data_IF_396361206569
#
_entry.id   IF_396361206569
#
_cell.length_a   1.000
_cell.length_b   1.000
_cell.length_c   1.000
_cell.angle_alpha   90.00
_cell.angle_beta   90.00
_cell.angle_gamma   90.00
#
_symmetry.space_group_name_H-M   'P 1'
#
loop_
_entity.id
_entity.type
_entity.pdbx_description
1 polymer ?
#
# COMPACT_ATOMS: atom_id res chain seq x y z
N UNK A 1 -30.20 8.68 52.65
CA UNK A 1 -30.99 8.01 51.54
C UNK A 1 -29.65 8.36 50.23
N UNK A 2 -28.82 7.33 49.82
CA UNK A 2 -27.42 7.81 49.20
C UNK A 2 -28.36 7.04 47.88
N UNK A 3 -28.53 8.14 46.47
CA UNK A 3 -28.73 7.37 45.15
C UNK A 3 -27.84 6.77 44.82
N UNK A 4 -27.24 5.83 44.41
CA UNK A 4 -26.14 4.83 44.23
C UNK A 4 -26.58 4.66 42.38
N UNK A 5 -25.89 5.35 41.62
CA UNK A 5 -25.63 5.57 40.07
C UNK A 5 -25.56 4.27 39.53
N UNK A 6 -25.73 3.35 38.33
CA UNK A 6 -24.76 2.56 37.86
C UNK A 6 -23.75 2.98 37.08
N UNK A 7 -22.37 2.30 37.54
CA UNK A 7 -21.60 2.20 36.77
C UNK A 7 -22.09 1.29 35.41
N UNK A 8 -21.76 1.64 34.35
CA UNK A 8 -21.85 0.93 33.25
C UNK A 8 -20.52 0.58 32.68
N UNK A 9 -20.04 -0.66 33.11
CA UNK A 9 -18.91 -0.92 32.69
C UNK A 9 -19.20 -1.36 31.41
N UNK A 10 -18.41 -0.63 30.10
CA UNK A 10 -18.48 -1.03 29.08
C UNK A 10 -17.87 -2.55 28.77
N UNK A 11 -18.07 -3.36 28.61
CA UNK A 11 -17.45 -4.88 28.85
C UNK A 11 -17.01 -4.52 26.94
N UNK A 12 -15.77 -4.32 27.20
CA UNK A 12 -14.89 -5.08 25.73
C UNK A 12 -15.05 -6.50 25.20
N UNK A 13 -15.35 -5.88 24.21
CA UNK A 13 -15.82 -7.73 23.49
C UNK A 13 -14.88 -8.25 23.54
N UNK A 14 -14.46 -9.63 23.72
CA UNK A 14 -13.22 -10.39 23.73
C UNK A 14 -12.59 -10.37 22.04
N UNK A 15 -11.73 -10.51 21.72
CA UNK A 15 -11.51 -10.83 20.38
C UNK A 15 -11.38 -11.80 19.82
N UNK A 16 -11.99 -11.65 18.96
CA UNK A 16 -12.55 -13.08 17.69
C UNK A 16 -11.20 -13.80 17.72
N UNK A 17 -11.15 -15.35 17.84
CA UNK A 17 -9.74 -15.84 17.25
C UNK A 17 -9.52 -15.59 15.97
N UNK A 18 -8.70 -15.21 15.89
CA UNK A 18 -8.24 -15.16 13.86
C UNK A 18 -8.65 -16.66 13.40
N UNK A 19 -8.73 -17.86 13.68
CA UNK A 19 -9.32 -18.99 12.70
C UNK A 19 -11.19 -19.03 12.42
N UNK A 20 -11.24 -18.17 13.50
CA UNK A 20 -12.86 -17.94 13.19
C UNK A 20 -13.00 -17.12 11.79
N UNK A 21 -11.63 -16.10 11.11
CA UNK A 21 -12.26 -15.02 9.96
C UNK A 21 -10.95 -15.68 9.38
N UNK A 22 -11.56 -16.06 8.35
CA UNK A 22 -10.43 -17.11 6.87
C UNK A 22 -9.79 -16.04 6.16
N UNK A 23 -10.79 -14.93 6.11
CA UNK A 23 -10.03 -13.43 5.08
C UNK A 23 -9.03 -12.92 6.26
N UNK A 24 -9.40 -12.93 7.25
CA UNK A 24 -8.14 -12.17 8.12
C UNK A 24 -6.79 -12.76 7.92
N UNK A 25 -7.16 -13.82 7.89
CA UNK A 25 -6.05 -14.78 7.75
C UNK A 25 -5.49 -15.11 6.63
N UNK A 26 -6.02 -15.00 5.50
CA UNK A 26 -5.95 -14.40 4.27
C UNK A 26 -4.81 -13.02 3.47
N UNK A 27 -5.47 -11.84 4.53
CA UNK A 27 -4.50 -10.70 4.32
C UNK A 27 -4.02 -10.88 5.19
N UNK A 28 -3.47 -10.98 6.49
CA UNK A 28 -2.36 -11.13 6.90
C UNK A 28 -1.48 -11.80 6.49
N UNK A 29 -1.71 -13.48 5.85
CA UNK A 29 -0.70 -13.72 4.94
C UNK A 29 0.10 -12.84 3.69
N UNK A 30 -0.91 -12.05 3.14
CA UNK A 30 -0.81 -10.94 2.06
C UNK A 30 0.45 -10.04 2.88
N UNK A 31 -0.08 -9.60 3.98
CA UNK A 31 0.89 -8.03 4.52
C UNK A 31 2.41 -8.88 5.14
N UNK A 32 1.99 -10.40 5.51
CA UNK A 32 3.62 -10.51 5.93
C UNK A 32 4.46 -10.79 5.02
N UNK A 33 3.74 -11.30 3.79
CA UNK A 33 4.38 -11.59 2.48
C UNK A 33 4.99 -10.18 1.60
N UNK A 34 4.13 -9.31 1.55
CA UNK A 34 3.97 -7.78 0.90
C UNK A 34 5.44 -7.07 1.38
N UNK A 35 5.25 -7.01 3.10
CA UNK A 35 5.81 -5.91 3.63
C UNK A 35 7.40 -6.25 3.29
N UNK A 36 8.27 -7.55 3.48
CA UNK A 36 9.60 -7.59 2.81
C UNK A 36 9.44 -7.19 1.20
N UNK A 37 8.55 -7.64 0.52
CA UNK A 37 8.32 -7.11 -1.04
C UNK A 37 8.47 -5.23 -1.45
N UNK A 38 7.76 -4.74 -0.49
CA UNK A 38 7.77 -3.30 -0.45
C UNK A 38 9.35 -2.91 0.02
N UNK A 39 10.10 -3.39 1.08
CA UNK A 39 10.97 -3.27 1.76
C UNK A 39 12.12 -3.44 0.37
N UNK A 40 11.78 -4.07 -0.28
CA UNK A 40 12.72 -4.78 -1.47
C UNK A 40 12.64 -3.49 -2.95
N UNK A 41 11.55 -3.48 -3.00
CA UNK A 41 10.80 -2.83 -4.21
C UNK A 41 11.26 -1.36 -3.84
N UNK A 42 11.40 -0.69 -2.41
CA UNK A 42 11.57 0.66 -1.77
C UNK A 42 13.31 0.63 -1.80
N UNK A 43 14.44 -0.63 -1.97
CA UNK A 43 15.78 -0.20 -1.64
C UNK A 43 15.98 -0.35 -3.18
N UNK A 44 15.17 -1.22 -4.20
CA UNK A 44 15.25 -0.86 -5.74
C UNK A 44 15.23 0.52 -6.56
N UNK A 45 14.36 1.11 -5.57
CA UNK A 45 13.79 2.33 -6.42
C UNK A 45 15.19 3.82 -6.51
N UNK A 46 15.14 3.16 -5.13
CA UNK A 46 15.96 4.12 -4.32
C UNK A 46 17.11 4.75 -5.44
N UNK A 47 18.12 4.08 -5.98
CA UNK A 47 18.65 4.31 -7.16
C UNK A 47 18.71 5.15 -8.10
N UNK A 48 16.87 4.58 -8.55
CA UNK A 48 16.40 5.73 -9.62
C UNK A 48 16.13 7.15 -9.10
N UNK A 49 15.57 7.01 -8.14
CA UNK A 49 15.30 8.48 -7.39
C UNK A 49 16.34 9.54 -7.13
N UNK A 50 17.56 8.51 -7.14
CA UNK A 50 19.23 9.50 -6.90
C UNK A 50 19.47 9.56 -8.51
N UNK A 51 19.23 9.46 -9.19
CA UNK A 51 19.97 9.46 -10.66
C UNK A 51 19.17 10.76 -11.62
N UNK A 52 18.13 11.71 -10.87
CA UNK A 52 18.07 12.65 -11.32
C UNK A 52 18.72 14.07 -11.19
N UNK A 53 19.87 14.33 -11.04
CA UNK A 53 20.52 15.12 -10.02
C UNK A 53 21.97 15.99 -11.21
N UNK A 54 22.43 14.87 -12.05
CA UNK A 54 23.61 15.15 -12.53
C UNK A 54 23.69 15.66 -14.14
N UNK A 55 22.37 16.31 -14.32
CA UNK A 55 22.67 16.93 -15.80
C UNK A 55 21.16 17.89 -16.25
N UNK A 56 21.35 19.03 -15.67
CA UNK A 56 20.59 20.26 -16.88
C UNK A 56 21.14 21.50 -15.95
N UNK A 57 21.96 22.27 -16.28
CA UNK A 57 22.11 22.93 -18.05
C UNK A 57 21.80 23.89 -18.74
N UNK A 58 20.64 23.94 -17.78
CA UNK A 58 19.05 25.02 -18.38
C UNK A 58 18.24 25.35 -17.80
N UNK A 59 17.98 26.53 -17.59
CA UNK A 59 16.86 27.62 -17.16
C UNK A 59 15.97 27.41 -17.69
N UNK A 60 14.59 26.49 -17.32
CA UNK A 60 13.62 26.39 -17.56
C UNK A 60 12.88 25.33 -16.88
N UNK A 61 12.50 24.26 -15.66
CA UNK A 61 11.14 24.42 -15.61
C UNK A 61 11.51 23.38 -14.32
N UNK A 62 10.87 24.45 -12.62
CA UNK A 62 10.58 23.85 -11.36
C UNK A 62 9.25 24.02 -11.24
N UNK A 63 7.83 22.90 -10.85
CA UNK A 63 8.46 22.86 -9.33
C UNK A 63 8.24 21.69 -9.35
N UNK A 64 9.26 21.12 -8.52
CA UNK A 64 9.14 20.07 -7.26
C UNK A 64 10.51 19.72 -6.63
N UNK A 65 10.97 20.61 -6.41
CA UNK A 65 11.85 20.62 -5.28
C UNK A 65 11.92 20.14 -3.97
N UNK A 66 10.51 20.63 -3.60
CA UNK A 66 10.13 19.75 -2.29
C UNK A 66 10.01 18.07 -2.20
N UNK A 67 9.78 17.27 -2.90
CA UNK A 67 10.30 15.77 -2.90
C UNK A 67 11.66 15.68 -2.91
N UNK A 68 12.40 16.19 -3.42
CA UNK A 68 13.66 16.35 -3.72
C UNK A 68 14.44 16.29 -2.57
N UNK A 69 14.10 17.00 -1.41
CA UNK A 69 14.58 17.56 -0.20
C UNK A 69 14.50 16.33 0.95
N UNK A 70 13.51 15.15 0.21
CA UNK A 70 13.30 13.87 1.16
C UNK A 70 14.14 13.07 0.45
N UNK A 71 14.28 12.78 -1.01
CA UNK A 71 15.62 11.96 -1.12
C UNK A 71 17.34 12.48 -0.50
N UNK A 72 17.09 13.56 -0.24
CA UNK A 72 18.52 14.02 0.62
C UNK A 72 18.79 13.92 2.07
N UNK A 73 17.16 13.55 2.52
CA UNK A 73 17.15 12.92 3.58
C UNK A 73 17.09 11.30 3.82
N UNK A 74 17.39 10.37 2.52
CA UNK A 74 17.58 8.85 2.73
C UNK A 74 18.90 8.73 3.54
N UNK A 75 19.31 8.22 4.05
CA UNK A 75 20.66 7.92 4.69
C UNK A 75 21.41 7.06 3.63
N UNK A 76 22.75 7.14 3.68
CA UNK A 76 23.70 6.72 2.29
C UNK A 76 23.64 4.86 3.03
N UNK A 77 23.45 4.42 3.65
CA UNK A 77 22.82 2.99 3.83
C UNK A 77 22.13 2.38 3.35
N UNK A 78 20.84 3.38 2.44
CA UNK A 78 19.74 2.90 1.54
C UNK A 78 20.22 2.70 0.47
N UNK A 79 21.36 3.32 0.10
CA UNK A 79 22.20 3.68 -1.60
C UNK A 79 23.26 3.16 -1.40
N UNK A 80 23.06 1.50 -1.39
CA UNK A 80 24.03 0.82 -0.82
C UNK A 80 24.31 -0.27 -2.33
N UNK A 81 25.82 -0.99 -2.23
CA UNK A 81 25.83 -1.72 -3.44
C UNK A 81 24.52 -2.92 -3.78
N UNK A 82 24.04 -3.13 -2.43
CA UNK A 82 22.89 -4.51 -2.59
C UNK A 82 21.98 -3.19 -3.32
N UNK A 83 21.99 -2.09 -2.99
CA UNK A 83 20.42 -1.40 -3.82
C UNK A 83 20.84 -1.54 -5.14
N UNK A 84 21.64 -1.32 -5.90
CA UNK A 84 21.86 -1.63 -7.30
C UNK A 84 22.48 -2.92 -7.73
N UNK A 85 22.43 -3.70 -7.10
CA UNK A 85 22.32 -5.13 -7.28
C UNK A 85 21.30 -5.83 -7.74
N UNK A 86 20.29 -4.93 -6.60
CA UNK A 86 18.83 -5.54 -6.72
C UNK A 86 18.31 -5.00 -8.11
N UNK A 87 18.17 -3.74 -8.19
CA UNK A 87 17.73 -3.52 -9.29
C UNK A 87 18.59 -3.92 -11.23
N UNK A 88 19.64 -4.49 -10.86
CA UNK A 88 19.94 -4.75 -11.69
C UNK A 88 19.26 -6.06 -12.35
N UNK A 89 19.51 -7.22 -11.26
CA UNK A 89 17.93 -8.72 -10.95
C UNK A 89 16.76 -8.38 -11.79
N UNK A 90 16.06 -6.75 -11.08
CA UNK A 90 14.99 -6.76 -11.58
C UNK A 90 14.92 -6.17 -12.90
N UNK A 91 16.12 -5.45 -13.38
CA UNK A 91 15.86 -4.70 -15.29
C UNK A 91 16.04 -6.21 -15.71
N UNK A 92 16.83 -6.72 -15.34
CA UNK A 92 17.41 -8.36 -15.97
C UNK A 92 16.31 -8.97 -16.52
N UNK A 93 15.72 -9.47 -15.16
CA UNK A 93 14.85 -10.39 -15.28
C UNK A 93 12.77 -9.95 -15.75
N UNK A 94 12.76 -8.91 -15.15
CA UNK A 94 11.15 -8.12 -15.80
C UNK A 94 11.52 -7.39 -16.53
N UNK A 95 12.85 -6.53 -16.93
CA UNK A 95 12.85 -5.73 -18.23
C UNK A 95 11.64 -4.19 -17.94
N UNK A 96 11.16 -4.10 -16.77
CA UNK A 96 10.07 -3.00 -16.38
C UNK A 96 10.40 -1.98 -16.86
N UNK A 97 9.67 -0.86 -17.92
CA UNK A 97 10.01 0.01 -18.35
C UNK A 97 9.80 1.08 -17.12
N UNK A 98 8.90 0.99 -15.99
CA UNK A 98 8.96 1.80 -15.10
C UNK A 98 10.37 2.04 -14.25
N UNK A 99 10.87 1.35 -14.26
CA UNK A 99 12.35 1.23 -13.70
C UNK A 99 13.51 1.95 -14.52
N UNK A 100 13.08 2.04 -15.74
CA UNK A 100 13.84 1.99 -17.08
C UNK A 100 13.77 3.60 -17.46
N UNK A 101 12.65 4.05 -17.54
CA UNK A 101 12.44 5.61 -17.54
C UNK A 101 10.95 5.50 -16.88
N UNK A 102 11.04 6.32 -15.48
CA UNK A 102 9.94 6.29 -14.95
C UNK A 102 8.84 7.69 -15.30
N UNK A 103 7.89 7.26 -15.78
CA UNK A 103 7.27 8.75 -15.76
C UNK A 103 7.16 9.30 -14.42
N UNK A 104 6.93 10.80 -14.42
CA UNK A 104 6.41 11.22 -13.41
C UNK A 104 5.41 11.10 -12.15
N UNK A 105 4.64 10.78 -12.60
CA UNK A 105 3.16 10.28 -11.90
C UNK A 105 3.71 9.20 -11.62
N UNK A 106 4.36 7.82 -11.78
CA UNK A 106 5.06 6.67 -11.05
C UNK A 106 6.07 6.77 -9.64
N UNK A 107 6.51 8.03 -10.01
CA UNK A 107 7.47 8.73 -8.70
C UNK A 107 6.59 9.35 -7.73
N UNK A 108 5.59 9.63 -8.26
CA UNK A 108 4.50 10.05 -7.34
C UNK A 108 3.83 8.95 -6.13
N UNK A 109 3.49 7.76 -6.75
CA UNK A 109 3.41 6.39 -6.53
C UNK A 109 3.89 5.81 -5.47
N UNK A 110 5.58 5.72 -6.19
CA UNK A 110 6.52 5.33 -5.02
C UNK A 110 6.57 5.88 -3.89
N UNK A 111 6.63 7.48 -3.75
CA UNK A 111 6.48 7.94 -2.48
C UNK A 111 5.50 7.79 -1.83
N UNK A 112 4.15 7.83 -2.18
CA UNK A 112 2.77 7.05 -1.39
C UNK A 112 2.84 5.53 -0.88
N UNK A 113 3.57 4.96 -2.03
CA UNK A 113 4.25 3.50 -1.36
C UNK A 113 4.74 3.51 0.15
N UNK A 114 6.16 4.56 -0.08
CA UNK A 114 7.09 4.42 0.88
C UNK A 114 6.36 4.79 2.11
N UNK A 115 5.44 6.25 2.13
CA UNK A 115 5.19 7.08 3.12
C UNK A 115 4.25 6.61 4.01
N UNK A 116 2.92 5.63 2.82
CA UNK A 116 1.94 5.74 3.48
C UNK A 116 1.34 3.90 3.00
N UNK A 117 1.70 3.31 2.81
CA UNK A 117 1.82 2.04 2.31
C UNK A 117 2.54 0.73 3.42
N UNK A 118 3.63 1.69 3.40
CA UNK A 118 5.13 0.74 3.72
C UNK A 118 4.44 0.60 5.84
N UNK A 119 4.73 2.25 6.00
CA UNK A 119 3.78 1.95 7.65
C UNK A 119 2.87 1.22 7.68
N UNK A 120 1.75 1.27 7.07
CA UNK A 120 0.40 0.53 6.96
C UNK A 120 0.03 -0.43 6.96
N UNK A 121 0.85 -1.50 6.10
CA UNK A 121 1.33 -2.29 5.82
C UNK A 121 1.76 -3.11 7.09
N UNK A 122 2.79 -2.66 8.03
CA UNK A 122 3.65 -3.23 9.23
C UNK A 122 2.39 -2.84 10.40
N UNK A 123 1.54 -2.10 10.37
CA UNK A 123 0.69 -1.28 11.48
C UNK A 123 -0.70 -2.85 11.21
N UNK A 124 -0.91 -2.85 10.21
CA UNK A 124 -1.76 -3.89 9.50
C UNK A 124 -1.76 -5.50 9.87
N UNK A 125 -0.07 -5.89 10.04
CA UNK A 125 0.04 -7.20 10.86
C UNK A 125 -0.23 -7.26 12.26
N UNK A 126 -0.15 -6.02 12.86
CA UNK A 126 -0.21 -5.88 14.33
C UNK A 126 -1.80 -5.74 14.75
N UNK A 127 -2.40 -5.36 13.54
CA UNK A 127 -3.95 -4.93 13.80
C UNK A 127 -4.89 -6.06 12.90
N UNK A 128 -4.45 -6.97 12.48
CA UNK A 128 -4.97 -7.77 12.04
C UNK A 128 -5.16 -8.77 13.45
N UNK A 129 -3.46 -9.35 13.92
CA UNK A 129 -3.55 -10.11 14.77
C UNK A 129 -4.14 -9.33 16.19
N UNK A 130 -4.18 -8.67 16.58
CA UNK A 130 -5.33 -7.85 18.07
C UNK A 130 -6.59 -7.76 17.79
N UNK A 131 -7.48 -8.09 16.44
CA UNK A 131 -8.54 -7.82 16.07
C UNK A 131 -8.76 -6.26 15.96
N UNK A 132 -8.30 -4.97 15.49
CA UNK A 132 -8.25 -4.10 15.95
C UNK A 132 -9.35 -3.15 15.43
N UNK A 133 -10.14 -2.18 15.95
CA UNK A 133 -11.46 -2.16 15.31
C UNK A 133 -11.63 -0.98 14.17
N UNK A 134 -10.41 -0.21 14.14
CA UNK A 134 -10.16 0.56 12.61
C UNK A 134 -9.49 -0.09 11.45
N UNK A 135 -9.20 -1.78 12.04
CA UNK A 135 -8.35 -2.58 10.44
C UNK A 135 -9.25 -2.50 9.33
N UNK A 136 -10.56 -2.67 9.24
CA UNK A 136 -11.65 -2.59 8.21
C UNK A 136 -11.43 -1.11 7.04
N UNK A 137 -10.83 -0.01 8.57
CA UNK A 137 -11.11 1.46 7.42
C UNK A 137 -9.51 1.53 6.80
N UNK A 138 -8.79 1.02 7.71
CA UNK A 138 -7.11 1.09 6.74
C UNK A 138 -7.15 0.53 5.76
N UNK A 139 -7.79 -0.86 6.20
CA UNK A 139 -8.05 -1.97 4.85
C UNK A 139 -8.58 -1.39 3.79
N UNK A 140 -9.62 -1.06 3.62
CA UNK A 140 -10.16 -0.14 2.76
C UNK A 140 -9.69 0.90 1.70
N UNK A 141 -8.76 1.94 2.68
CA UNK A 141 -8.01 2.76 2.01
C UNK A 141 -6.83 2.70 1.27
N UNK A 142 -6.19 1.47 2.20
CA UNK A 142 -5.47 0.43 1.24
C UNK A 142 -5.44 -0.18 0.56
N UNK A 143 -6.57 -0.87 0.07
CA UNK A 143 -6.64 -1.49 -1.08
C UNK A 143 -7.46 -0.62 -2.29
N UNK A 144 -8.28 0.38 -1.95
CA UNK A 144 -8.39 1.17 -3.15
C UNK A 144 -7.50 2.10 -4.15
N UNK A 145 -6.43 2.52 -2.82
CA UNK A 145 -5.02 3.02 -3.08
C UNK A 145 -4.19 2.30 -4.31
N UNK A 146 -4.02 1.12 -3.71
CA UNK A 146 -3.52 -0.43 -4.31
C UNK A 146 -3.81 -0.60 -5.79
N UNK A 147 -5.01 -0.57 -5.90
CA UNK A 147 -6.25 -0.67 -7.07
C UNK A 147 -6.16 0.35 -8.05
N UNK A 148 -6.03 1.66 -7.56
CA UNK A 148 -5.94 2.84 -8.58
C UNK A 148 -4.57 2.83 -9.10
N UNK A 149 -3.39 2.57 -8.28
CA UNK A 149 -2.01 2.44 -8.57
C UNK A 149 -1.94 1.21 -9.43
N UNK A 150 -1.84 -0.04 -9.54
CA UNK A 150 -2.07 -1.15 -9.99
C UNK A 150 -2.91 -1.26 -11.18
N UNK A 151 -3.93 -0.40 -11.10
CA UNK A 151 -4.53 -0.31 -12.67
C UNK A 151 -4.18 0.85 -13.71
N UNK A 152 -3.41 2.20 -12.82
CA UNK A 152 -3.27 2.67 -13.41
C UNK A 152 -1.60 2.30 -14.47
N UNK A 153 -0.72 0.99 -13.66
CA UNK A 153 0.28 0.52 -14.40
C UNK A 153 -0.16 -0.50 -15.27
N UNK A 154 -1.47 -1.55 -14.94
CA UNK A 154 -1.95 -2.24 -16.13
C UNK A 154 -2.30 -1.71 -17.49
N UNK A 155 -3.19 -0.84 -17.29
CA UNK A 155 -3.28 0.50 -18.62
C UNK A 155 -2.58 0.95 -18.97
N UNK A 156 -0.67 1.09 -18.24
CA UNK A 156 0.60 2.09 -19.11
C UNK A 156 1.07 0.70 -20.03
N UNK A 157 0.80 -0.44 -19.14
CA UNK A 157 1.54 -1.64 -19.85
C UNK A 157 0.88 -1.54 -21.33
N UNK A 158 -0.22 -1.98 -21.05
CA UNK A 158 -1.19 -2.24 -22.28
C UNK A 158 -0.64 -1.23 -23.24
N UNK A 159 -0.54 0.27 -23.39
CA UNK A 159 0.12 1.20 -24.22
C UNK A 159 1.37 1.23 -24.63
N UNK A 160 2.20 0.47 -24.03
CA UNK A 160 4.00 -0.19 -24.32
C UNK A 160 3.94 -0.26 -25.90
N UNK A 161 4.62 0.47 -26.87
CA UNK A 161 5.10 -0.23 -27.92
C UNK A 161 6.74 -0.68 -27.42
N UNK A 162 6.96 -1.74 -28.66
CA UNK A 162 8.15 -2.24 -28.79
C UNK A 162 8.29 -3.51 -27.65
N UNK A 163 7.31 -4.30 -26.75
CA UNK A 163 7.22 -5.03 -26.40
C UNK A 163 6.25 -6.19 -26.75
N UNK A 164 6.99 -7.29 -26.89
CA UNK A 164 6.08 -8.78 -27.30
C UNK A 164 4.99 -8.95 -26.44
N UNK A 165 3.79 -9.56 -27.13
CA UNK A 165 2.78 -10.32 -26.14
C UNK A 165 3.04 -11.16 -25.33
N UNK A 166 4.39 -11.73 -25.23
CA UNK A 166 4.73 -13.08 -24.44
C UNK A 166 5.27 -11.77 -23.18
N UNK A 167 5.80 -11.27 -23.58
CA UNK A 167 6.85 -10.18 -22.39
C UNK A 167 5.34 -9.30 -21.75
N UNK A 168 4.57 -9.22 -21.95
CA UNK A 168 3.17 -8.27 -21.83
C UNK A 168 2.85 -9.24 -20.80
N UNK A 169 2.56 -10.56 -20.99
CA UNK A 169 1.51 -11.54 -20.30
C UNK A 169 2.47 -12.15 -19.01
N UNK A 170 3.54 -11.48 -19.36
CA UNK A 170 4.54 -12.23 -17.92
C UNK A 170 4.42 -11.33 -16.74
N UNK A 171 4.28 -9.50 -17.54
CA UNK A 171 3.89 -8.54 -16.62
C UNK A 171 2.98 -8.74 -16.42
N UNK A 172 1.72 -9.20 -17.05
CA UNK A 172 -0.11 -8.77 -16.09
C UNK A 172 0.10 -10.09 -15.24
N UNK A 173 0.69 -11.34 -15.82
CA UNK A 173 1.06 -12.24 -14.58
C UNK A 173 1.18 -11.96 -13.07
N UNK A 174 2.07 -10.44 -13.41
CA UNK A 174 2.61 -10.02 -11.97
C UNK A 174 1.39 -8.96 -11.16
N UNK A 175 0.73 -7.70 -12.01
CA UNK A 175 0.04 -7.07 -11.63
C UNK A 175 -1.34 -7.27 -11.50
N UNK A 176 -2.28 -8.58 -12.55
CA UNK A 176 -3.53 -8.64 -12.33
C UNK A 176 -4.05 -9.24 -11.39
N UNK A 177 -3.34 -9.91 -10.87
CA UNK A 177 -3.68 -10.96 -9.62
C UNK A 177 -3.71 -10.20 -8.30
N UNK A 178 -2.47 -9.10 -8.03
CA UNK A 178 -2.40 -8.02 -7.23
C UNK A 178 -3.84 -7.29 -7.19
N UNK A 179 -4.05 -6.31 -8.57
CA UNK A 179 -5.25 -6.03 -9.25
C UNK A 179 -6.91 -6.65 -8.30
N UNK A 180 -6.87 -7.68 -8.91
CA UNK A 180 -8.20 -8.65 -8.43
C UNK A 180 -8.25 -8.64 -6.87
N UNK A 181 -6.78 -8.88 -6.35
CA UNK A 181 -7.36 -8.93 -4.47
C UNK A 181 -7.56 -8.26 -4.05
N UNK A 182 -6.74 -6.85 -4.45
CA UNK A 182 -6.91 -5.61 -4.05
C UNK A 182 -8.49 -4.82 -4.05
N UNK A 183 -9.04 -5.54 -5.35
CA UNK A 183 -10.61 -5.78 -4.99
C UNK A 183 -11.16 -5.81 -4.19
N UNK A 184 -10.67 -7.36 -4.29
CA UNK A 184 -11.85 -8.17 -3.08
C UNK A 184 -11.39 -7.34 -1.93
N UNK A 185 -10.93 -7.36 -1.16
CA UNK A 185 -9.76 -7.05 -0.11
C UNK A 185 -11.10 -5.81 0.06
N UNK A 186 -10.65 -4.66 -0.84
CA UNK A 186 -11.44 -3.41 -0.52
C UNK A 186 -13.42 -3.03 -0.94
N UNK A 187 -13.91 -4.37 -1.39
CA UNK A 187 -15.19 -4.38 -1.24
C UNK A 187 -15.04 -5.30 0.26
N UNK A 188 -14.92 -6.06 0.85
CA UNK A 188 -14.52 -6.66 2.45
C UNK A 188 -14.64 -5.64 3.19
N UNK A 189 -13.99 -5.02 3.09
CA UNK A 189 -13.78 -3.91 3.88
C UNK A 189 -14.65 -2.64 4.29
N UNK A 190 -14.61 -2.67 2.88
CA UNK A 190 -16.39 -1.51 2.23
C UNK A 190 -17.26 -1.95 3.26
N UNK A 191 -18.12 -3.07 3.15
CA UNK A 191 -19.11 -4.21 3.55
C UNK A 191 -19.06 -3.89 5.01
N UNK A 192 -17.01 -4.27 5.79
CA UNK A 192 -17.24 -4.13 6.97
C UNK A 192 -17.24 -2.93 7.51
N UNK A 193 -16.88 -2.09 7.03
CA UNK A 193 -16.77 -0.69 7.45
C UNK A 193 -18.29 0.33 7.38
N UNK A 194 -18.94 -0.55 5.94
CA UNK A 194 -20.58 0.17 6.62
C UNK A 194 -21.40 -0.27 7.30
N UNK A 195 -20.76 -2.05 7.61
CA UNK A 195 -21.81 -2.32 9.19
C UNK A 195 -21.61 -1.70 10.36
N UNK A 196 -20.45 -1.80 10.71
CA UNK A 196 -19.73 -0.76 11.75
C UNK A 196 -20.60 0.68 11.94
N UNK A 197 -20.85 1.31 10.46
CA UNK A 197 -21.58 2.73 10.38
C UNK A 197 -22.45 2.57 11.15
N UNK A 198 -23.44 1.83 10.25
CA UNK A 198 -25.17 1.32 11.00
C UNK A 198 -25.18 0.63 12.05
N UNK A 199 -24.36 0.13 12.54
CA UNK A 199 -24.74 -0.22 13.91
C UNK A 199 -24.54 0.70 14.96
N UNK A 200 -23.49 1.49 14.91
CA UNK A 200 -23.26 2.62 15.70
C UNK A 200 -24.38 3.43 15.28
N UNK A 201 -25.30 4.15 13.98
CA UNK A 201 -26.52 5.15 14.06
C UNK A 201 -27.57 4.57 14.41
N UNK A 202 -27.71 2.93 14.69
CA UNK A 202 -29.11 2.33 15.26
C UNK A 202 -28.78 2.54 16.81
N UNK A 203 -27.59 2.75 17.55
CA UNK A 203 -27.53 2.27 18.99
C UNK A 203 -27.64 4.06 19.13
N UNK A 204 -27.43 5.24 18.34
CA UNK A 204 -27.83 6.21 19.25
C UNK A 204 -29.25 6.76 18.95
N UNK A 205 -30.07 6.19 18.12
CA UNK A 205 -31.25 6.25 17.92
C UNK A 205 -32.29 5.53 18.69
N UNK A 206 -31.54 4.40 19.58
CA UNK A 206 -32.14 3.44 20.99
C UNK A 206 -32.20 4.48 22.17
N UNK A 207 -30.79 5.02 22.38
CA UNK A 207 -30.37 5.77 23.44
C UNK A 207 -31.14 7.56 23.30
N UNK A 208 -31.65 7.92 22.29
CA UNK A 208 -32.35 9.15 22.23
C UNK A 208 -34.33 8.48 22.67
N UNK A 209 -34.82 7.76 22.76
CA UNK A 209 -36.03 7.01 23.30
C UNK A 209 -35.80 6.38 24.62
#
# INVERSE_FOLDING_TARGET
MATTTPTTVTRRATPRPLSTRKLDMLYLAFFIVHVPIMFWMFMTTVPCLSHDNDNDDNNNAQPLSSVVDLASILPSFLVSPLSHTLLAYQLERFQDQFFVSPPAWFTAYMWIEAVYHVPISLWMVWGLFNDHPLVPLHLLIFSLEVAVTTLTCVVDISSWKGYSSAQKSDLYGLYVPYLVLACLMGVDAFVRVKRQILQSGGLEKGKAL
#
